data_IF_248619489450
#
_entry.id   IF_248619489450
#
_cell.length_a   1.000
_cell.length_b   1.000
_cell.length_c   1.000
_cell.angle_alpha   90.00
_cell.angle_beta   90.00
_cell.angle_gamma   90.00
#
_symmetry.space_group_name_H-M   'P 1'
#
loop_
_entity.id
_entity.type
_entity.pdbx_description
1 polymer ?
#
# COMPACT_ATOMS: atom_id res chain seq x y z
N UNK A 1 42.19 -37.36 -25.11
CA UNK A 1 42.84 -36.99 -26.79
C UNK A 1 42.14 -35.82 -27.08
N UNK A 2 43.20 -34.34 -26.88
CA UNK A 2 42.99 -33.04 -27.88
C UNK A 2 41.61 -32.45 -27.80
N UNK A 3 41.42 -31.19 -27.10
CA UNK A 3 42.34 -29.51 -26.65
C UNK A 3 41.30 -28.08 -26.94
N UNK A 4 42.10 -27.97 -25.66
CA UNK A 4 41.99 -26.61 -25.61
C UNK A 4 41.70 -25.26 -26.52
N UNK A 5 41.08 -24.28 -26.71
CA UNK A 5 41.06 -23.12 -27.03
C UNK A 5 40.81 -22.21 -26.06
N UNK A 6 41.81 -20.98 -25.04
CA UNK A 6 41.00 -19.74 -24.66
C UNK A 6 40.91 -19.46 -25.41
N UNK A 7 40.44 -18.11 -25.60
CA UNK A 7 39.88 -16.80 -26.29
C UNK A 7 40.15 -15.89 -25.68
N UNK A 8 41.39 -15.02 -24.86
CA UNK A 8 41.29 -13.79 -24.30
C UNK A 8 40.88 -12.78 -25.32
N UNK A 9 40.20 -11.80 -24.35
CA UNK A 9 39.92 -10.20 -25.48
C UNK A 9 40.16 -9.21 -24.67
N UNK A 10 41.07 -8.26 -25.33
CA UNK A 10 42.00 -7.37 -24.28
C UNK A 10 40.73 -5.77 -24.54
N UNK A 11 40.66 -5.40 -23.17
CA UNK A 11 39.98 -3.69 -23.62
C UNK A 11 40.76 -2.66 -23.80
N UNK A 12 40.25 -1.99 -24.23
CA UNK A 12 41.14 -0.82 -24.57
C UNK A 12 40.24 0.57 -23.18
N UNK A 13 41.26 1.15 -22.39
CA UNK A 13 41.27 2.09 -21.67
C UNK A 13 41.44 3.47 -23.23
N UNK A 14 40.29 4.08 -22.62
CA UNK A 14 40.27 5.31 -23.52
C UNK A 14 40.09 6.76 -22.18
N UNK A 15 41.47 7.23 -22.09
CA UNK A 15 41.62 8.08 -20.91
C UNK A 15 41.61 9.68 -22.00
N UNK A 16 40.33 10.69 -21.63
CA UNK A 16 40.52 12.20 -22.20
C UNK A 16 40.04 12.98 -21.37
N UNK A 17 40.99 13.62 -20.71
CA UNK A 17 41.68 15.02 -20.30
C UNK A 17 40.53 16.32 -19.76
N UNK A 18 41.06 16.88 -18.88
CA UNK A 18 40.31 18.16 -18.66
C UNK A 18 40.32 19.44 -19.22
N UNK A 19 39.64 20.09 -19.83
CA UNK A 19 39.46 21.72 -19.93
C UNK A 19 38.68 22.12 -19.19
N UNK A 20 39.91 23.22 -18.53
CA UNK A 20 39.19 24.35 -17.60
C UNK A 20 39.59 25.87 -18.35
N UNK A 21 38.20 26.40 -18.59
CA UNK A 21 38.24 28.19 -19.06
C UNK A 21 37.42 28.86 -17.81
N UNK A 22 38.50 29.73 -17.31
CA UNK A 22 38.17 30.82 -16.64
C UNK A 22 37.15 31.83 -17.69
N UNK A 23 36.54 32.75 -16.83
CA UNK A 23 36.41 34.11 -17.43
C UNK A 23 35.74 34.90 -16.93
N UNK A 24 36.22 36.21 -16.11
CA UNK A 24 36.21 37.16 -15.38
C UNK A 24 34.94 38.50 -16.02
N UNK A 25 34.49 39.31 -14.93
CA UNK A 25 33.99 40.53 -15.08
C UNK A 25 32.56 40.74 -15.66
N UNK A 26 32.10 41.78 -15.09
CA UNK A 26 32.38 43.06 -14.36
C UNK A 26 31.44 43.76 -13.91
N UNK A 27 30.89 44.10 -12.39
CA UNK A 27 30.34 45.17 -11.97
C UNK A 27 29.16 46.24 -12.43
N UNK A 28 28.04 46.79 -12.18
CA UNK A 28 28.34 48.05 -11.82
C UNK A 28 26.64 47.94 -10.46
N UNK A 29 26.63 48.96 -9.84
CA UNK A 29 26.50 49.45 -8.42
C UNK A 29 25.77 50.36 -8.81
N UNK A 30 24.66 50.23 -8.21
CA UNK A 30 24.07 51.83 -7.86
C UNK A 30 23.11 51.55 -6.56
N UNK A 31 23.46 52.65 -5.58
CA UNK A 31 22.61 53.25 -4.42
C UNK A 31 21.38 53.85 -4.67
N UNK A 32 20.89 53.62 -3.27
CA UNK A 32 19.73 54.64 -3.04
C UNK A 32 18.65 54.78 -1.87
N UNK A 33 19.02 54.92 -0.97
CA UNK A 33 18.55 55.78 0.37
C UNK A 33 17.19 54.99 1.25
N UNK A 34 17.36 55.08 2.43
CA UNK A 34 16.36 55.17 3.42
C UNK A 34 15.38 56.24 3.25
N UNK A 35 14.40 55.90 4.29
CA UNK A 35 13.14 56.57 5.00
C UNK A 35 12.77 55.67 6.01
N UNK A 36 12.77 55.81 7.26
CA UNK A 36 12.30 55.96 7.98
C UNK A 36 10.88 56.44 8.28
N UNK A 37 10.35 55.80 8.53
CA UNK A 37 9.09 56.92 9.47
C UNK A 37 8.56 56.04 10.55
N UNK A 38 8.32 56.21 11.82
CA UNK A 38 7.88 55.54 12.99
C UNK A 38 6.38 55.65 13.70
N UNK A 39 5.89 54.81 14.21
CA UNK A 39 4.37 54.70 15.17
C UNK A 39 3.81 53.94 14.72
N UNK A 40 3.06 52.93 15.34
CA UNK A 40 2.08 52.98 16.48
C UNK A 40 1.59 51.23 16.85
N UNK A 41 1.90 51.46 18.04
CA UNK A 41 1.35 50.22 19.17
C UNK A 41 0.02 50.21 19.25
N UNK A 42 -0.70 49.08 18.65
CA UNK A 42 -1.40 48.98 19.17
C UNK A 42 -1.70 46.66 19.54
N UNK A 43 -1.59 47.10 20.69
CA UNK A 43 -1.98 45.38 21.93
C UNK A 43 -3.49 44.87 21.25
N UNK A 44 -3.68 44.08 20.54
CA UNK A 44 -4.45 43.55 20.14
C UNK A 44 -4.03 41.59 20.36
N UNK A 45 -4.23 41.38 21.84
CA UNK A 45 -4.69 40.39 22.46
C UNK A 45 -5.62 39.03 21.28
N UNK A 46 -5.48 38.69 20.66
CA UNK A 46 -6.07 37.84 19.70
C UNK A 46 -5.79 36.31 20.35
N UNK A 47 -6.48 35.80 21.61
CA UNK A 47 -7.01 34.27 22.09
C UNK A 47 -7.10 33.71 21.27
N UNK A 48 -5.94 33.02 20.33
CA UNK A 48 -5.85 31.78 19.59
C UNK A 48 -6.91 30.37 20.76
N UNK A 49 -8.18 30.69 20.11
CA UNK A 49 -9.06 29.62 20.40
C UNK A 49 -8.47 28.44 19.70
N UNK A 50 -7.63 27.46 19.93
CA UNK A 50 -7.20 26.30 19.31
C UNK A 50 -8.30 24.79 19.55
N UNK A 51 -9.66 24.95 18.61
CA UNK A 51 -10.14 24.13 18.87
C UNK A 51 -9.20 22.75 18.54
N UNK A 52 -9.15 22.06 18.84
CA UNK A 52 -8.50 21.17 17.96
C UNK A 52 -9.88 20.16 17.28
N UNK A 53 -8.89 20.23 16.26
CA UNK A 53 -9.74 19.77 14.59
C UNK A 53 -10.51 18.11 15.67
N UNK A 54 -11.60 17.80 16.02
CA UNK A 54 -12.10 16.63 16.30
C UNK A 54 -11.16 15.63 15.02
N UNK A 55 -10.76 14.56 15.12
CA UNK A 55 -10.64 13.90 14.16
C UNK A 55 -11.41 12.96 13.85
N UNK A 56 -11.96 13.05 12.51
CA UNK A 56 -13.72 12.28 12.30
C UNK A 56 -12.81 10.80 12.95
N UNK A 57 -14.09 10.13 13.50
CA UNK A 57 -14.36 9.19 14.38
C UNK A 57 -14.09 7.69 13.25
N UNK A 58 -12.74 7.41 12.97
CA UNK A 58 -12.48 6.45 12.34
C UNK A 58 -12.45 5.42 12.63
N UNK A 59 -12.55 4.00 11.61
CA UNK A 59 -12.11 2.96 11.86
C UNK A 59 -11.52 2.68 13.46
N UNK A 60 -11.80 1.95 14.89
CA UNK A 60 -11.24 1.50 15.72
C UNK A 60 -10.40 0.28 15.58
N UNK A 61 -10.50 -0.09 14.56
CA UNK A 61 -9.25 -1.53 14.06
C UNK A 61 -10.33 -2.44 14.88
N UNK A 62 -11.79 -2.45 15.01
CA UNK A 62 -11.95 -3.77 15.16
C UNK A 62 -13.19 -4.40 14.21
N UNK A 63 -12.92 -3.80 13.27
CA UNK A 63 -13.82 -4.70 12.29
C UNK A 63 -14.80 -3.88 11.89
N UNK A 64 -15.42 -2.64 12.56
CA UNK A 64 -16.43 -1.88 12.35
C UNK A 64 -16.70 -1.01 11.73
N UNK A 65 -17.77 -0.69 10.84
CA UNK A 65 -18.08 0.23 9.62
C UNK A 65 -18.28 1.83 10.48
N UNK A 66 -17.22 2.78 9.98
CA UNK A 66 -17.06 4.01 10.09
C UNK A 66 -18.59 4.52 10.41
N UNK A 67 -18.63 5.92 11.70
CA UNK A 67 -20.08 6.73 11.64
C UNK A 67 -19.91 7.54 10.42
N UNK A 68 -21.20 7.49 9.83
CA UNK A 68 -21.40 7.80 8.36
C UNK A 68 -21.50 7.46 7.24
N UNK A 69 -20.72 6.55 7.46
CA UNK A 69 -20.27 5.40 6.32
C UNK A 69 -21.43 4.53 5.84
N UNK A 70 -22.02 4.35 4.86
CA UNK A 70 -22.83 3.31 4.51
C UNK A 70 -22.48 1.90 3.74
N UNK A 71 -22.79 1.24 4.57
CA UNK A 71 -22.71 -0.69 4.57
C UNK A 71 -22.96 -0.68 2.62
N UNK A 72 -22.29 -1.95 2.46
CA UNK A 72 -21.92 -2.11 1.11
C UNK A 72 -22.51 -4.00 1.54
N UNK A 73 -23.27 -4.35 0.88
CA UNK A 73 -23.88 -5.88 1.05
C UNK A 73 -23.42 -6.43 -0.35
N UNK A 74 -22.01 -7.13 -0.32
CA UNK A 74 -21.72 -8.26 -1.10
C UNK A 74 -22.26 -9.43 -1.54
N UNK A 75 -23.33 -10.07 -2.99
CA UNK A 75 -23.77 -10.64 -2.91
C UNK A 75 -23.51 -11.30 -4.72
N UNK A 76 -23.20 -12.59 -4.67
CA UNK A 76 -22.95 -12.79 -6.60
C UNK A 76 -23.24 -14.48 -6.37
N UNK A 77 -24.19 -14.91 -7.60
CA UNK A 77 -24.26 -15.87 -8.25
C UNK A 77 -22.73 -16.55 -8.43
N UNK A 78 -22.51 -17.09 -7.91
CA UNK A 78 -21.16 -17.85 -8.45
C UNK A 78 -21.27 -18.84 -8.82
N UNK A 79 -21.83 -19.66 -9.45
CA UNK A 79 -22.67 -20.57 -10.72
C UNK A 79 -22.60 -19.86 -12.12
N UNK A 80 -22.35 -18.59 -12.26
CA UNK A 80 -22.61 -17.53 -13.15
C UNK A 80 -20.86 -18.21 -14.34
N UNK A 81 -20.08 -18.45 -12.96
CA UNK A 81 -18.17 -18.84 -13.61
C UNK A 81 -18.05 -20.04 -14.57
N UNK A 82 -19.40 -20.67 -15.17
CA UNK A 82 -19.37 -22.08 -15.80
C UNK A 82 -19.01 -21.60 -17.21
N UNK A 83 -17.88 -22.44 -17.59
CA UNK A 83 -17.30 -22.00 -18.92
C UNK A 83 -16.54 -20.72 -19.37
N UNK A 84 -16.35 -19.46 -18.09
CA UNK A 84 -16.00 -18.13 -18.25
C UNK A 84 -14.56 -18.26 -17.86
N UNK A 85 -13.82 -17.44 -19.24
CA UNK A 85 -12.64 -17.27 -18.43
C UNK A 85 -12.13 -15.71 -18.27
N UNK A 86 -11.55 -15.50 -17.47
CA UNK A 86 -10.76 -14.50 -16.25
C UNK A 86 -9.12 -14.17 -16.78
N UNK A 87 -8.96 -13.21 -16.63
CA UNK A 87 -7.51 -12.43 -16.33
C UNK A 87 -7.33 -11.98 -15.13
N UNK A 88 -6.14 -12.48 -14.25
CA UNK A 88 -5.41 -11.86 -12.90
C UNK A 88 -4.41 -11.33 -13.06
N UNK A 89 -4.09 -9.93 -13.25
CA UNK A 89 -3.11 -9.39 -13.17
C UNK A 89 -2.63 -8.80 -11.65
N UNK A 90 -1.75 -9.77 -10.98
CA UNK A 90 -0.26 -9.79 -9.71
C UNK A 90 0.79 -8.82 -9.92
N UNK A 91 0.35 -8.17 -8.87
CA UNK A 91 1.97 -7.11 -8.65
C UNK A 91 3.36 -7.94 -8.35
N UNK A 92 3.03 -8.70 -7.50
CA UNK A 92 4.45 -9.64 -7.09
C UNK A 92 3.80 -10.53 -6.18
N UNK A 93 4.82 -11.26 -6.23
CA UNK A 93 4.11 -12.56 -5.41
C UNK A 93 4.88 -12.80 -3.56
N UNK A 94 3.61 -11.84 -3.03
CA UNK A 94 3.77 -11.07 -1.00
C UNK A 94 2.73 -12.07 -0.67
N UNK A 95 2.80 -12.37 0.60
CA UNK A 95 1.98 -12.96 1.01
C UNK A 95 0.71 -12.62 0.80
N UNK A 96 0.01 -11.11 1.11
CA UNK A 96 -1.16 -10.31 1.13
C UNK A 96 -1.74 -10.91 -0.29
N UNK A 97 -0.86 -10.32 -1.64
CA UNK A 97 -1.42 -10.85 -2.66
C UNK A 97 -1.77 -12.03 -2.99
N UNK A 98 -1.14 -13.05 -2.52
CA UNK A 98 -2.01 -14.91 -2.41
C UNK A 98 -3.05 -14.71 -1.68
N UNK A 99 -2.78 -14.12 -0.59
CA UNK A 99 -4.32 -13.76 0.13
C UNK A 99 -5.72 -13.55 -0.31
N UNK A 100 -5.69 -12.56 -1.68
CA UNK A 100 -6.40 -12.21 -2.31
C UNK A 100 -6.53 -12.79 -3.36
N UNK A 101 -5.53 -13.69 -4.10
CA UNK A 101 -6.11 -13.91 -5.26
C UNK A 101 -6.43 -15.80 -5.54
N UNK A 102 -5.41 -16.35 -4.08
CA UNK A 102 -6.16 -17.40 -3.91
C UNK A 102 -7.49 -17.83 -3.83
N UNK A 103 -8.07 -17.00 -3.03
CA UNK A 103 -10.00 -17.20 -2.50
C UNK A 103 -10.73 -16.64 -4.19
N UNK A 104 -9.80 -16.06 -4.57
CA UNK A 104 -10.70 -15.61 -5.91
C UNK A 104 -11.18 -16.45 -7.19
N UNK A 105 -8.97 -17.18 -7.23
CA UNK A 105 -9.12 -18.37 -8.43
C UNK A 105 -10.30 -19.60 -7.85
N UNK A 106 -9.71 -20.07 -6.40
CA UNK A 106 -10.75 -20.98 -5.88
C UNK A 106 -12.13 -20.76 -6.59
N UNK A 107 -12.66 -19.66 -6.03
CA UNK A 107 -14.26 -19.25 -5.91
C UNK A 107 -14.60 -19.63 -7.96
N UNK A 108 -13.69 -19.06 -8.52
CA UNK A 108 -13.94 -18.85 -10.43
C UNK A 108 -13.90 -20.43 -10.49
N UNK A 109 -12.57 -21.10 -10.27
CA UNK A 109 -12.53 -22.48 -10.56
C UNK A 109 -13.38 -23.82 -9.85
N UNK A 110 -13.58 -23.65 -8.98
CA UNK A 110 -14.45 -24.64 -8.14
C UNK A 110 -16.33 -24.51 -8.99
N UNK A 111 -16.43 -23.13 -9.46
CA UNK A 111 -17.63 -23.16 -10.23
C UNK A 111 -17.42 -22.92 -11.72
N UNK A 112 -16.62 -23.68 -12.65
CA UNK A 112 -16.24 -24.21 -13.68
C UNK A 112 -15.61 -23.15 -14.44
N UNK A 113 -15.15 -21.96 -14.12
CA UNK A 113 -14.47 -20.97 -14.80
C UNK A 113 -13.02 -21.60 -14.99
N UNK A 114 -12.39 -20.21 -15.92
CA UNK A 114 -10.71 -21.05 -16.28
C UNK A 114 -10.20 -19.47 -16.00
N UNK A 115 -8.61 -19.75 -15.04
CA UNK A 115 -8.30 -18.21 -14.83
C UNK A 115 -7.23 -18.18 -15.75
N UNK A 116 -6.81 -16.96 -15.96
CA UNK A 116 -5.35 -16.66 -16.94
C UNK A 116 -4.55 -15.71 -15.70
N UNK A 117 -3.82 -16.54 -14.96
CA UNK A 117 -2.86 -15.53 -13.74
C UNK A 117 -1.64 -15.56 -14.36
N UNK A 118 -1.26 -14.21 -13.88
CA UNK A 118 -0.13 -13.46 -14.10
C UNK A 118 0.65 -12.55 -13.40
N UNK A 119 1.60 -13.03 -12.85
CA UNK A 119 2.20 -12.45 -11.77
C UNK A 119 3.25 -11.21 -12.36
N UNK A 120 3.37 -10.10 -12.36
CA UNK A 120 4.53 -9.36 -13.33
C UNK A 120 5.28 -9.37 -12.36
N UNK A 121 5.57 -9.58 -11.19
CA UNK A 121 7.28 -9.68 -10.48
C UNK A 121 7.73 -8.25 -9.74
N UNK A 122 6.69 -7.36 -10.10
CA UNK A 122 7.10 -5.99 -9.10
C UNK A 122 7.12 -5.08 -10.14
N UNK A 123 7.32 -5.76 -11.54
CA UNK A 123 7.16 -4.64 -12.65
C UNK A 123 6.09 -4.31 -13.15
N UNK A 124 4.82 -3.13 -12.94
CA UNK A 124 3.94 -2.84 -13.31
C UNK A 124 3.99 -2.09 -14.62
N UNK A 125 4.95 -2.40 -15.54
CA UNK A 125 4.89 -1.61 -17.29
C UNK A 125 4.54 -2.83 -18.09
N UNK A 126 4.14 -4.25 -17.12
CA UNK A 126 3.83 -5.46 -18.42
C UNK A 126 1.81 -5.37 -18.36
N UNK A 127 1.15 -4.48 -17.58
CA UNK A 127 0.21 -4.47 -17.33
C UNK A 127 -0.42 -4.03 -18.71
N UNK A 128 0.03 -3.23 -19.23
CA UNK A 128 -0.97 -2.38 -20.22
C UNK A 128 -1.21 -3.83 -21.74
N UNK A 129 0.09 -4.62 -21.37
CA UNK A 129 0.55 -5.59 -22.81
C UNK A 129 -1.19 -7.09 -22.01
N UNK A 130 -0.75 -7.20 -21.29
CA UNK A 130 -2.09 -8.11 -20.24
C UNK A 130 -3.25 -7.65 -20.42
N UNK A 131 -3.74 -6.33 -20.28
CA UNK A 131 -4.76 -5.81 -20.48
C UNK A 131 -5.55 -5.80 -21.85
N UNK A 132 -4.20 -5.50 -23.07
CA UNK A 132 -4.57 -5.63 -24.46
C UNK A 132 -4.54 -7.18 -25.10
N UNK A 133 -4.13 -8.39 -24.27
CA UNK A 133 -3.99 -9.22 -24.55
C UNK A 133 -5.65 -9.98 -23.92
N UNK A 134 -6.04 -9.92 -22.91
CA UNK A 134 -7.36 -10.03 -22.17
C UNK A 134 -8.39 -9.57 -23.28
N UNK A 135 -8.29 -8.14 -23.30
CA UNK A 135 -9.31 -7.24 -24.41
C UNK A 135 -9.37 -7.85 -25.48
N UNK A 136 -8.22 -8.67 -26.68
CA UNK A 136 -8.24 -9.32 -28.15
C UNK A 136 -8.71 -10.71 -27.43
N UNK A 137 -8.56 -11.70 -26.39
CA UNK A 137 -9.11 -13.05 -25.91
C UNK A 137 -10.73 -12.56 -25.90
N UNK A 138 -11.11 -11.30 -25.34
CA UNK A 138 -12.52 -11.34 -24.69
C UNK A 138 -12.41 -12.31 -23.66
N UNK A 139 -11.97 -12.10 -22.81
CA UNK A 139 -12.12 -12.48 -21.34
C UNK A 139 -13.60 -12.08 -20.56
N UNK A 140 -14.09 -12.62 -19.69
CA UNK A 140 -15.47 -12.25 -19.12
C UNK A 140 -15.25 -11.68 -18.14
N UNK A 141 -14.17 -11.50 -17.05
CA UNK A 141 -13.33 -10.23 -16.06
C UNK A 141 -12.31 -10.29 -16.46
N UNK A 142 -11.98 -9.20 -15.44
CA UNK A 142 -10.35 -8.63 -15.40
C UNK A 142 -10.44 -8.19 -14.17
N UNK A 143 -9.36 -8.52 -13.31
CA UNK A 143 -8.98 -8.76 -11.88
C UNK A 143 -7.61 -7.87 -11.61
N UNK A 144 -7.73 -7.40 -10.75
CA UNK A 144 -6.22 -6.72 -10.81
C UNK A 144 -5.62 -5.98 -9.12
N UNK A 145 -4.53 -7.14 -8.71
CA UNK A 145 -4.31 -6.27 -7.10
C UNK A 145 -2.84 -5.92 -7.27
N UNK A 146 -2.48 -4.38 -6.94
CA UNK A 146 -1.31 -3.87 -6.13
C UNK A 146 -0.99 -3.44 -7.47
N UNK A 147 -1.47 -3.09 -8.79
CA UNK A 147 -0.69 -2.58 -9.59
C UNK A 147 -1.91 -1.38 -10.26
N UNK A 148 -0.82 0.07 -9.95
CA UNK A 148 -1.29 0.98 -10.40
C UNK A 148 -2.03 1.00 -11.87
N UNK A 149 -3.59 1.34 -11.68
CA UNK A 149 -4.41 1.12 -12.56
C UNK A 149 -4.63 2.40 -13.41
N UNK A 150 -3.85 3.52 -13.27
CA UNK A 150 -3.31 4.84 -14.00
C UNK A 150 -3.31 5.20 -15.20
N UNK A 151 -3.60 5.86 -16.11
CA UNK A 151 -2.91 5.73 -17.86
C UNK A 151 -3.76 4.33 -18.22
N UNK A 152 -4.51 3.53 -17.73
CA UNK A 152 -5.12 2.58 -18.22
C UNK A 152 -6.85 2.71 -18.68
N UNK A 153 -6.90 4.51 -18.50
CA UNK A 153 -8.47 4.74 -18.58
C UNK A 153 -8.68 4.00 -20.07
N UNK A 154 -8.37 4.23 -21.27
CA UNK A 154 -9.01 4.02 -22.41
C UNK A 154 -9.26 1.97 -22.67
N UNK A 155 -8.16 1.11 -22.19
CA UNK A 155 -8.66 -0.02 -22.03
C UNK A 155 -9.86 -0.43 -21.12
N UNK A 156 -9.64 0.13 -20.30
CA UNK A 156 -11.15 0.08 -19.00
C UNK A 156 -12.49 0.12 -19.39
N UNK A 157 -12.45 1.62 -20.29
CA UNK A 157 -13.35 1.96 -21.18
C UNK A 157 -13.78 0.92 -22.05
N UNK A 158 -12.88 0.29 -23.00
CA UNK A 158 -13.28 -1.03 -23.71
C UNK A 158 -13.18 -2.20 -22.94
N UNK A 159 -13.28 -2.38 -21.87
CA UNK A 159 -13.84 -3.26 -21.14
C UNK A 159 -15.70 -3.12 -21.02
N UNK A 160 -15.60 -1.84 -20.43
CA UNK A 160 -16.75 -1.45 -20.27
C UNK A 160 -17.62 -1.46 -21.07
N UNK A 161 -17.89 -0.93 -22.31
CA UNK A 161 -18.51 -0.83 -23.63
C UNK A 161 -18.47 -2.45 -23.62
N UNK A 162 -17.47 -3.84 -23.90
CA UNK A 162 -17.63 -4.88 -23.69
C UNK A 162 -18.38 -5.68 -22.39
N UNK A 163 -18.97 -4.99 -22.00
CA UNK A 163 -19.53 -5.41 -20.18
C UNK A 163 -18.89 -6.74 -19.47
N UNK A 164 -17.20 -6.53 -19.75
CA UNK A 164 -16.32 -7.43 -19.22
C UNK A 164 -15.89 -6.49 -17.64
N UNK A 165 -16.37 -6.65 -16.54
CA UNK A 165 -16.98 -6.44 -15.45
C UNK A 165 -14.98 -6.47 -14.92
N UNK A 166 -14.62 -4.95 -14.40
CA UNK A 166 -13.17 -4.76 -14.21
C UNK A 166 -12.66 -4.51 -12.71
N UNK A 167 -12.43 -6.16 -12.23
CA UNK A 167 -12.45 -5.30 -10.09
C UNK A 167 -10.80 -5.53 -10.06
N UNK A 168 -10.96 -4.37 -9.35
CA UNK A 168 -9.47 -4.20 -8.30
C UNK A 168 -9.09 -3.90 -7.01
N UNK A 169 -8.10 -4.40 -6.40
CA UNK A 169 -7.70 -4.30 -4.85
C UNK A 169 -6.12 -3.89 -5.10
N UNK A 170 -6.47 -2.83 -3.76
CA UNK A 170 -4.81 -1.56 -3.97
C UNK A 170 -4.46 -1.01 -5.02
N UNK A 171 -5.63 -0.64 -6.31
CA UNK A 171 -4.91 -0.55 -7.41
C UNK A 171 -5.90 1.24 -7.70
N UNK A 172 -5.98 1.64 -6.87
CA UNK A 172 -6.42 3.14 -7.14
C UNK A 172 -7.77 3.11 -6.97
N UNK A 173 -8.42 4.15 -8.12
CA UNK A 173 -9.83 3.88 -8.00
C UNK A 173 -10.04 4.46 -10.00
N UNK A 174 -9.88 4.02 -10.64
CA UNK A 174 -10.06 4.46 -12.06
C UNK A 174 -11.60 4.51 -12.60
N UNK A 175 -11.78 5.42 -13.06
CA UNK A 175 -13.48 4.66 -13.68
C UNK A 175 -13.72 4.09 -14.10
N UNK A 176 -14.67 2.91 -14.41
CA UNK A 176 -15.28 2.10 -15.49
C UNK A 176 -14.87 0.87 -14.60
N UNK A 177 -13.88 0.42 -13.60
CA UNK A 177 -13.25 -0.23 -12.48
C UNK A 177 -14.46 -0.16 -11.42
N UNK A 178 -14.28 -1.61 -10.24
CA UNK A 178 -15.11 -1.58 -9.47
C UNK A 178 -13.53 -1.66 -8.19
N UNK A 179 -13.47 -0.43 -7.55
CA UNK A 179 -12.60 -0.40 -6.55
C UNK A 179 -12.85 -0.87 -5.42
N UNK A 180 -12.39 -2.52 -5.24
CA UNK A 180 -12.67 -3.00 -3.89
C UNK A 180 -11.34 -3.01 -3.17
N UNK A 181 -11.27 -2.45 -1.73
CA UNK A 181 -9.95 -2.20 -1.16
C UNK A 181 -10.26 -2.05 -0.07
N UNK A 182 -9.10 -2.25 1.03
CA UNK A 182 -9.11 -1.62 2.61
C UNK A 182 -9.13 -0.49 2.50
N UNK A 183 -9.36 0.16 3.82
CA UNK A 183 -9.15 1.75 4.06
C UNK A 183 -7.80 1.79 4.45
N UNK A 184 -7.19 1.92 3.55
CA UNK A 184 -5.59 2.19 3.78
C UNK A 184 -5.17 3.39 4.06
N UNK A 185 -5.77 4.26 3.71
CA UNK A 185 -5.56 5.72 4.87
C UNK A 185 -5.87 5.45 6.46
N UNK A 186 -7.17 4.79 6.47
CA UNK A 186 -7.38 4.43 7.86
C UNK A 186 -6.43 3.56 8.54
N UNK A 187 -5.79 2.52 8.09
CA UNK A 187 -4.82 1.28 8.40
C UNK A 187 -3.65 2.49 9.04
N UNK A 188 -3.43 2.82 8.26
CA UNK A 188 -2.40 4.11 8.68
C UNK A 188 -2.62 5.25 9.69
N UNK A 189 -3.57 5.44 10.13
CA UNK A 189 -4.45 5.96 11.49
C UNK A 189 -4.30 5.11 12.28
N UNK A 190 -5.08 3.87 12.44
CA UNK A 190 -5.07 3.10 12.92
C UNK A 190 -3.53 2.91 13.93
N UNK A 191 -2.61 2.09 13.02
CA UNK A 191 -1.28 2.05 13.30
C UNK A 191 -0.20 3.32 14.15
N UNK A 192 -0.97 4.80 13.74
CA UNK A 192 -0.64 5.83 14.24
C UNK A 192 -0.98 5.91 15.79
N UNK A 193 -2.53 5.95 15.73
CA UNK A 193 -3.21 6.23 17.37
C UNK A 193 -2.08 4.55 18.39
N UNK A 194 -1.87 3.60 17.80
CA UNK A 194 -1.49 2.43 18.44
C UNK A 194 0.39 2.80 18.71
N UNK A 195 0.71 3.46 18.06
CA UNK A 195 2.34 4.02 18.48
C UNK A 195 2.35 5.42 18.91
N UNK A 196 0.68 5.95 18.79
CA UNK A 196 0.89 7.40 19.58
C UNK A 196 0.62 7.01 21.40
N UNK A 197 0.06 5.45 21.36
CA UNK A 197 -0.04 5.08 23.21
C UNK A 197 0.98 4.58 23.41
N UNK A 198 1.64 3.49 22.45
CA UNK A 198 3.19 2.70 22.98
C UNK A 198 4.46 3.68 22.96
N UNK A 199 4.75 4.33 22.48
CA UNK A 199 5.70 5.39 22.63
C UNK A 199 5.41 6.73 22.88
N UNK A 200 4.46 7.10 22.77
CA UNK A 200 4.06 8.73 23.49
C UNK A 200 4.84 9.69 22.94
N UNK A 201 5.71 9.40 22.36
CA UNK A 201 7.07 10.94 21.90
C UNK A 201 8.64 9.98 21.54
N UNK A 202 8.90 10.91 20.22
CA UNK A 202 10.10 10.41 19.24
C UNK A 202 9.98 10.93 18.33
N UNK A 203 11.08 9.36 17.64
CA UNK A 203 11.03 9.02 16.30
C UNK A 203 10.80 8.03 15.63
N UNK A 204 9.85 7.60 14.50
CA UNK A 204 9.07 6.00 13.94
C UNK A 204 9.85 6.47 12.53
N UNK A 205 10.02 5.06 12.12
CA UNK A 205 11.02 4.79 10.71
C UNK A 205 9.59 4.49 10.00
N UNK A 206 9.14 4.70 8.84
CA UNK A 206 8.32 3.60 8.16
C UNK A 206 9.73 3.57 6.88
N UNK A 207 9.25 2.35 6.90
CA UNK A 207 9.84 1.67 5.55
C UNK A 207 8.51 1.54 4.14
N UNK A 208 8.78 1.64 3.40
CA UNK A 208 7.74 1.78 2.59
C UNK A 208 8.32 1.77 0.95
N UNK A 209 6.99 1.30 0.11
CA UNK A 209 7.64 1.01 -1.44
C UNK A 209 6.25 2.32 -2.25
N UNK A 210 6.81 2.53 -3.30
CA UNK A 210 5.94 3.34 -4.26
C UNK A 210 5.01 2.38 -4.56
N UNK A 211 3.66 2.81 -4.09
CA UNK A 211 2.52 2.01 -4.34
C UNK A 211 1.29 3.34 -4.08
N UNK A 212 0.07 2.97 -4.58
CA UNK A 212 -1.02 3.96 -4.27
C UNK A 212 -1.16 3.48 -3.05
N UNK A 213 -1.58 2.50 -2.53
CA UNK A 213 -1.92 1.68 -1.35
C UNK A 213 -0.88 2.04 0.17
N UNK A 214 0.11 1.85 -0.26
CA UNK A 214 0.98 2.12 0.32
C UNK A 214 0.97 3.97 0.68
N UNK A 215 0.99 4.19 -0.09
CA UNK A 215 0.82 5.74 -0.01
C UNK A 215 0.27 6.51 0.67
N UNK A 216 -1.33 5.57 0.65
CA UNK A 216 -2.37 6.27 1.45
C UNK A 216 -2.14 5.88 3.17
N UNK A 217 -2.00 4.62 2.88
CA UNK A 217 -1.15 4.26 4.51
C UNK A 217 -0.66 5.30 5.19
N UNK A 218 1.21 5.72 4.09
CA UNK A 218 1.82 6.54 4.94
C UNK A 218 0.94 8.13 5.30
N UNK A 219 0.20 8.50 4.50
CA UNK A 219 -0.74 9.83 4.82
C UNK A 219 -1.29 9.40 5.96
N UNK A 220 -2.10 8.47 6.05
CA UNK A 220 -2.87 8.33 7.45
C UNK A 220 -2.05 8.59 8.69
N UNK A 221 -0.72 7.52 9.05
CA UNK A 221 -0.16 7.37 9.74
C UNK A 221 0.87 8.78 9.73
N UNK A 222 0.73 9.25 8.91
CA UNK A 222 1.95 10.81 9.14
C UNK A 222 0.50 11.79 9.75
N UNK A 223 -0.17 12.02 9.39
CA UNK A 223 -1.59 12.80 9.60
C UNK A 223 -1.51 12.51 11.45
N UNK A 224 -1.51 11.41 12.08
CA UNK A 224 -1.91 11.09 13.47
C UNK A 224 -0.52 11.42 13.71
N UNK A 225 0.67 11.00 14.11
CA UNK A 225 2.34 11.09 14.20
C UNK A 225 2.15 12.82 14.00
N UNK A 226 1.90 13.43 12.79
CA UNK A 226 2.03 14.61 13.65
C UNK A 226 1.30 15.44 14.37
N UNK A 227 -0.03 15.11 14.10
CA UNK A 227 -0.49 15.74 15.56
C UNK A 227 -0.17 15.22 17.18
N UNK A 228 0.57 14.36 17.22
CA UNK A 228 1.19 14.21 18.11
C UNK A 228 2.41 14.17 18.61
N UNK A 229 2.88 15.23 17.62
CA UNK A 229 4.01 15.55 17.72
C UNK A 229 5.93 14.72 17.24
N UNK A 230 4.85 13.51 17.39
CA UNK A 230 6.30 12.69 16.40
C UNK A 230 6.70 12.69 15.23
N UNK A 231 7.87 12.29 15.20
CA UNK A 231 9.01 12.80 13.62
C UNK A 231 8.57 11.24 12.87
N UNK A 232 8.59 11.59 11.78
CA UNK A 232 8.23 10.20 10.82
C UNK A 232 9.92 10.50 9.66
N UNK A 233 10.35 9.43 9.88
CA UNK A 233 11.15 9.29 8.68
C UNK A 233 10.74 8.30 7.63
N UNK A 234 10.94 8.40 6.25
CA UNK A 234 10.32 7.55 5.43
C UNK A 234 11.42 7.24 4.82
N UNK A 235 11.40 5.74 4.46
CA UNK A 235 12.88 5.33 3.60
C UNK A 235 12.61 4.20 2.85
N UNK A 236 12.79 3.94 1.97
CA UNK A 236 12.69 2.69 0.76
C UNK A 236 12.02 2.83 -0.57
N UNK A 237 12.10 4.03 -0.93
CA UNK A 237 10.96 4.82 -1.69
C UNK A 237 11.52 3.51 -3.49
N UNK A 238 12.92 2.83 -3.63
CA UNK A 238 13.01 2.44 -4.54
C UNK A 238 13.05 0.93 -4.53
N UNK A 239 12.52 0.26 -3.14
CA UNK A 239 12.76 -0.97 -2.56
C UNK A 239 11.77 -2.06 -3.45
N UNK A 240 12.23 -3.03 -3.85
CA UNK A 240 11.48 -4.06 -4.04
C UNK A 240 10.60 -4.87 -2.61
N UNK A 241 9.52 -5.40 -2.72
CA UNK A 241 8.76 -5.69 -2.06
C UNK A 241 9.38 -6.94 -1.12
N UNK A 242 10.63 -7.52 -0.63
CA UNK A 242 11.18 -8.08 -0.08
C UNK A 242 11.62 -7.82 1.00
N UNK A 243 11.05 -8.93 2.40
CA UNK A 243 11.53 -8.64 3.84
C UNK A 243 13.21 -8.01 3.64
N UNK A 244 13.94 -9.22 2.75
CA UNK A 244 15.75 -8.89 2.81
C UNK A 244 16.05 -7.37 2.26
N UNK A 245 14.90 -6.70 1.29
CA UNK A 245 15.36 -5.02 0.62
C UNK A 245 15.10 -4.26 1.96
N UNK A 246 14.12 -4.68 2.85
CA UNK A 246 13.48 -3.89 3.90
C UNK A 246 14.54 -3.85 5.18
N UNK A 247 14.45 -5.34 5.56
CA UNK A 247 16.11 -5.32 6.16
C UNK A 247 17.17 -4.16 6.19
N UNK A 248 17.97 -4.21 5.01
CA UNK A 248 18.98 -3.64 4.22
C UNK A 248 18.56 -1.99 4.57
N UNK A 249 17.88 -1.50 4.25
CA UNK A 249 16.90 -0.23 4.58
C UNK A 249 16.94 0.39 5.73
N UNK A 250 16.46 -0.28 6.49
CA UNK A 250 16.20 -0.41 8.19
C UNK A 250 17.26 -0.05 9.03
N UNK A 251 18.49 -1.56 8.71
CA UNK A 251 19.52 -1.15 9.24
C UNK A 251 19.79 0.23 9.00
N UNK A 252 20.13 0.53 7.83
CA UNK A 252 20.71 1.75 7.21
C UNK A 252 19.89 3.54 7.97
N UNK A 253 19.10 2.80 8.39
CA UNK A 253 17.89 3.99 8.77
C UNK A 253 18.17 3.47 10.12
N UNK A 254 18.33 2.59 11.16
CA UNK A 254 18.19 2.97 12.48
C UNK A 254 20.09 3.43 13.03
N UNK A 255 20.87 3.34 12.08
CA UNK A 255 22.19 3.87 12.06
C UNK A 255 22.45 5.31 12.17
N UNK A 256 21.60 5.77 11.24
CA UNK A 256 21.30 7.15 11.05
C UNK A 256 20.65 7.83 11.82
N UNK A 257 19.21 6.70 12.50
CA UNK A 257 18.81 7.64 13.50
C UNK A 257 18.24 6.35 14.77
N UNK A 258 19.77 6.38 15.95
CA UNK A 258 19.82 5.10 16.72
C UNK A 258 18.30 5.65 17.82
N UNK A 259 18.37 6.48 17.88
CA UNK A 259 16.93 6.65 19.22
C UNK A 259 15.51 6.75 18.69
N UNK A 260 15.38 5.96 17.52
CA UNK A 260 13.91 5.63 17.11
C UNK A 260 13.38 4.80 17.77
N UNK A 261 11.91 5.16 18.13
CA UNK A 261 11.55 4.14 19.18
C UNK A 261 10.57 2.98 18.44
N UNK A 262 9.97 3.32 17.23
CA UNK A 262 9.38 2.46 16.42
C UNK A 262 9.82 2.16 14.74
N UNK A 263 9.55 1.47 14.09
CA UNK A 263 9.72 1.00 12.94
C UNK A 263 7.99 0.39 12.36
N UNK A 264 7.75 0.98 11.21
CA UNK A 264 6.73 0.43 10.46
C UNK A 264 7.19 0.08 9.80
N UNK A 265 6.58 -1.16 8.73
CA UNK A 265 6.34 -1.90 7.67
C UNK A 265 5.10 -1.38 7.19
N UNK A 266 5.59 -0.86 5.61
CA UNK A 266 4.22 -0.48 4.96
C UNK A 266 3.09 -1.61 4.46
N UNK A 267 3.92 -2.76 4.88
CA UNK A 267 3.12 -4.09 5.07
C UNK A 267 3.34 -5.30 5.31
N UNK A 268 3.15 -6.31 5.48
CA UNK A 268 3.48 -7.55 6.13
C UNK A 268 5.21 -8.26 5.92
N UNK A 269 5.36 -7.83 4.37
CA UNK A 269 7.11 -8.53 4.39
C UNK A 269 8.14 -7.52 4.54
N UNK A 270 7.40 -6.31 4.63
CA UNK A 270 8.50 -4.59 4.47
C UNK A 270 8.30 -4.76 6.64
N UNK A 271 7.34 -5.30 7.29
CA UNK A 271 7.65 -5.72 8.65
C UNK A 271 8.20 -6.33 9.51
N UNK A 272 8.53 -7.72 8.58
CA UNK A 272 8.94 -8.78 8.94
C UNK A 272 10.67 -8.44 8.81
N UNK A 273 10.91 -8.14 7.73
CA UNK A 273 12.28 -7.27 7.49
C UNK A 273 12.70 -6.38 8.20
N UNK A 274 12.12 -5.12 8.99
CA UNK A 274 11.80 -4.82 9.49
C UNK A 274 12.63 -5.00 11.26
N UNK A 275 11.42 -5.62 11.41
CA UNK A 275 11.73 -6.51 12.78
C UNK A 275 13.31 -7.48 12.95
N UNK A 276 13.74 -7.84 11.49
CA UNK A 276 15.11 -8.88 11.72
C UNK A 276 15.93 -7.49 11.81
N UNK A 277 16.09 -6.33 11.17
CA UNK A 277 17.16 -5.38 11.34
C UNK A 277 16.73 -5.02 12.94
N UNK A 278 15.85 -4.35 13.55
CA UNK A 278 15.80 -4.28 14.63
C UNK A 278 16.45 -5.02 15.51
N UNK A 279 16.02 -6.65 15.39
CA UNK A 279 16.64 -7.14 16.22
C UNK A 279 18.39 -8.12 15.63
N UNK A 280 18.79 -7.69 14.79
CA UNK A 280 20.21 -7.28 14.51
C UNK A 280 21.10 -6.37 15.07
N UNK A 281 20.61 -5.25 14.70
CA UNK A 281 20.95 -3.62 15.34
C UNK A 281 20.97 -3.75 17.21
N UNK A 282 20.28 -4.68 17.72
CA UNK A 282 19.96 -4.59 19.23
C UNK A 282 19.44 -3.51 19.36
N UNK A 283 17.81 -2.68 19.03
CA UNK A 283 17.53 -1.37 19.48
C UNK A 283 16.09 -1.98 19.90
N UNK A 284 16.25 -1.21 20.38
CA UNK A 284 14.85 -1.23 21.43
C UNK A 284 13.41 -0.59 20.92
N UNK A 285 13.42 -0.47 19.82
CA UNK A 285 12.43 -0.26 18.78
C UNK A 285 11.55 -1.24 18.56
N UNK A 286 10.44 -1.18 18.37
CA UNK A 286 9.28 -1.92 18.72
C UNK A 286 8.73 -2.07 17.20
N UNK A 287 8.30 -2.51 16.47
CA UNK A 287 8.08 -3.22 14.96
C UNK A 287 6.55 -2.85 15.12
N UNK A 288 6.02 -2.39 13.99
CA UNK A 288 4.62 -3.03 13.47
C UNK A 288 3.99 -2.68 12.30
N UNK A 289 3.01 -3.29 11.89
CA UNK A 289 2.76 -3.43 10.02
C UNK A 289 1.55 -3.49 10.00
N UNK A 290 1.23 -3.83 8.49
CA UNK A 290 -0.16 -3.32 7.98
C UNK A 290 -0.20 -4.75 6.87
N UNK A 291 -1.17 -5.45 6.98
CA UNK A 291 -1.51 -6.84 5.97
C UNK A 291 -2.07 -7.80 6.99
N UNK A 292 -1.94 -8.32 7.90
CA UNK A 292 -2.39 -9.37 8.76
C UNK A 292 -2.24 -10.09 8.00
N UNK A 293 -0.83 -10.52 7.27
CA UNK A 293 -0.18 -11.79 7.12
C UNK A 293 0.11 -12.94 7.99
N UNK A 294 0.57 -14.07 7.73
CA UNK A 294 0.69 -14.82 8.26
C UNK A 294 2.30 -15.25 9.18
N UNK A 295 2.87 -14.53 8.51
CA UNK A 295 3.98 -14.49 9.06
C UNK A 295 4.09 -12.92 9.83
N UNK A 296 3.26 -12.08 9.70
CA UNK A 296 3.54 -11.31 11.03
C UNK A 296 3.07 -11.64 12.32
N UNK A 297 1.82 -12.33 12.16
CA UNK A 297 1.15 -13.07 13.39
C UNK A 297 2.36 -13.92 14.01
N UNK A 298 2.98 -14.78 13.28
CA UNK A 298 4.37 -15.61 13.67
C UNK A 298 5.42 -14.83 14.36
N UNK A 299 5.76 -13.57 13.71
CA UNK A 299 6.52 -13.00 14.48
C UNK A 299 6.33 -12.24 15.69
N UNK A 300 5.13 -11.61 16.27
CA UNK A 300 4.28 -11.15 17.18
C UNK A 300 3.95 -12.32 18.44
N UNK A 301 3.33 -13.65 18.07
CA UNK A 301 4.18 -15.07 18.65
C UNK A 301 5.38 -15.17 19.16
N UNK A 302 6.03 -15.01 18.12
CA UNK A 302 7.34 -15.23 18.94
C UNK A 302 7.83 -14.67 19.89
N UNK A 303 7.22 -13.45 19.99
CA UNK A 303 7.69 -12.69 20.90
C UNK A 303 9.21 -11.54 20.98
N UNK A 304 9.18 -10.77 20.48
CA UNK A 304 10.74 -9.54 20.20
C UNK A 304 9.88 -8.39 19.73
N UNK A 305 10.90 -7.29 18.90
CA UNK A 305 10.11 -5.80 18.33
C UNK A 305 8.82 -5.86 17.38
N UNK A 306 8.33 -7.42 17.35
CA UNK A 306 7.11 -7.05 16.41
C UNK A 306 5.74 -7.01 17.07
N UNK A 307 5.09 -6.46 17.63
CA UNK A 307 4.05 -5.86 18.31
C UNK A 307 2.64 -5.95 18.11
N UNK A 308 2.26 -5.53 16.82
CA UNK A 308 1.02 -5.68 16.46
C UNK A 308 1.12 -5.46 14.81
N UNK A 309 -0.04 -5.34 13.82
CA UNK A 309 -0.62 -5.05 12.20
C UNK A 309 -1.75 -5.08 12.53
N UNK A 310 -2.07 -4.28 11.33
CA UNK A 310 -3.82 -4.39 11.16
C UNK A 310 -3.85 -5.26 9.77
N UNK A 311 -5.00 -6.34 10.15
CA UNK A 311 -5.67 -7.35 9.13
C UNK A 311 -6.60 -6.26 8.52
N UNK A 312 -5.98 -6.44 7.20
CA UNK A 312 -7.11 -5.65 6.19
C UNK A 312 -7.82 -6.41 5.23
N UNK A 313 -8.06 -7.64 5.84
CA UNK A 313 -8.78 -8.89 5.43
C UNK A 313 -8.92 -8.93 3.56
N UNK A 314 -7.44 -9.07 3.28
CA UNK A 314 -7.42 -9.36 1.77
C UNK A 314 -7.89 -10.64 1.12
N UNK A 315 -8.11 -11.96 1.96
CA UNK A 315 -8.78 -12.67 1.67
C UNK A 315 -10.58 -12.99 1.26
N UNK A 316 -11.65 -11.51 2.43
CA UNK A 316 -12.65 -11.82 1.80
C UNK A 316 -12.69 -11.08 0.95
N UNK A 317 -11.67 -9.96 0.41
CA UNK A 317 -11.36 -8.77 -0.47
C UNK A 317 -11.77 -9.83 -1.73
N UNK A 318 -10.78 -11.01 -1.86
CA UNK A 318 -10.69 -11.70 -3.22
C UNK A 318 -11.74 -12.47 -3.23
N UNK A 319 -12.40 -13.17 -2.08
CA UNK A 319 -13.92 -13.43 -2.01
C UNK A 319 -15.53 -12.87 -2.46
N UNK A 320 -15.13 -11.29 -2.33
CA UNK A 320 -15.93 -10.38 -2.55
C UNK A 320 -15.95 -10.12 -3.89
N UNK A 321 -14.59 -9.90 -4.81
CA UNK A 321 -14.01 -9.39 -5.83
C UNK A 321 -14.81 -10.73 -6.76
N UNK A 322 -14.66 -12.14 -6.46
CA UNK A 322 -15.41 -13.05 -7.49
C UNK A 322 -16.90 -12.86 -7.60
N UNK A 323 -17.58 -12.55 -6.55
CA UNK A 323 -19.28 -12.01 -6.12
C UNK A 323 -19.69 -11.06 -6.66
N UNK A 324 -18.56 -9.62 -6.91
CA UNK A 324 -19.13 -9.16 -7.64
C UNK A 324 -19.18 -8.88 -8.64
N UNK A 325 -18.07 -9.51 -9.98
CA UNK A 325 -17.89 -9.74 -10.71
C UNK A 325 -19.00 -11.30 -11.55
N UNK A 326 -19.11 -11.99 -10.86
CA UNK A 326 -20.65 -12.68 -11.09
C UNK A 326 -21.63 -12.24 -10.92
N UNK A 327 -21.92 -11.33 -10.11
CA UNK A 327 -23.29 -10.80 -10.51
C UNK A 327 -23.03 -9.47 -11.47
N UNK A 328 -22.37 -8.89 -11.70
CA UNK A 328 -21.97 -7.74 -12.94
C UNK A 328 -22.56 -9.06 -14.48
N UNK A 329 -21.34 -9.85 -14.40
CA UNK A 329 -21.47 -10.56 -15.68
C UNK A 329 -22.91 -11.35 -15.93
N UNK A 330 -23.58 -11.75 -14.51
CA UNK A 330 -25.17 -11.54 -14.48
C UNK A 330 -26.31 -10.60 -15.29
N UNK A 331 -25.90 -9.45 -15.31
CA UNK A 331 -26.27 -8.17 -15.99
C UNK A 331 -26.64 -7.53 -14.53
N UNK A 332 -26.35 -7.51 -13.51
CA UNK A 332 -26.91 -6.63 -12.70
C UNK A 332 -26.01 -5.11 -12.09
N UNK A 333 -25.85 -4.31 -11.24
CA UNK A 333 -24.89 -3.26 -11.57
C UNK A 333 -24.12 -3.87 -10.70
N UNK A 334 -22.72 -3.09 -10.56
CA UNK A 334 -21.84 -3.15 -9.06
C UNK A 334 -22.55 -3.04 -8.11
N UNK A 335 -22.46 -3.32 -7.31
CA UNK A 335 -22.73 -3.15 -5.40
C UNK A 335 -22.30 -1.39 -5.00
N UNK A 336 -22.69 -0.82 -4.46
CA UNK A 336 -23.03 0.53 -3.99
C UNK A 336 -22.91 1.38 -4.90
N UNK A 337 -22.29 2.76 -4.82
CA UNK A 337 -22.38 4.09 -5.44
C UNK A 337 -22.02 3.58 -6.73
N UNK A 338 -21.79 4.03 -7.58
CA UNK A 338 -20.93 3.95 -8.47
C UNK A 338 -19.82 5.09 -8.68
N UNK A 339 -18.53 4.98 -8.83
CA UNK A 339 -17.37 5.61 -8.84
C UNK A 339 -16.57 6.22 -7.16
N UNK A 340 -17.12 5.33 -6.65
CA UNK A 340 -17.16 5.65 -5.27
C UNK A 340 -16.29 3.89 -4.78
N UNK A 341 -15.40 4.13 -4.40
CA UNK A 341 -14.35 2.84 -3.50
C UNK A 341 -15.42 2.38 -2.42
N UNK A 342 -15.41 0.76 -2.79
CA UNK A 342 -16.37 0.09 -1.54
C UNK A 342 -14.72 -0.53 -0.73
N UNK A 343 -14.76 -0.12 0.36
CA UNK A 343 -13.92 -0.69 1.65
C UNK A 343 -14.06 -1.59 2.23
N UNK A 344 -13.19 -2.52 2.86
CA UNK A 344 -13.04 -3.58 4.09
C UNK A 344 -13.17 -2.76 5.21
N UNK A 345 -13.59 -3.22 6.04
CA UNK A 345 -12.98 -3.03 7.66
C UNK A 345 -12.03 -3.77 7.83
N UNK A 346 -11.39 -2.82 8.71
CA UNK A 346 -10.20 -3.61 9.23
C UNK A 346 -9.85 -3.70 10.46
N UNK A 347 -8.90 -5.09 11.04
CA UNK A 347 -8.72 -5.03 12.76
C UNK A 347 -7.44 -4.79 13.25
N UNK A 348 -7.10 -4.37 13.80
CA UNK A 348 -5.81 -4.37 14.56
C UNK A 348 -5.20 -5.02 15.63
N UNK A 349 -4.33 -6.38 15.18
CA UNK A 349 -4.35 -7.49 15.53
C UNK A 349 -2.93 -7.59 16.63
N UNK A 350 -3.03 -7.71 17.63
CA UNK A 350 -1.60 -7.92 18.78
C UNK A 350 -1.82 -8.97 19.63
N UNK A 351 -0.99 -8.75 20.24
CA UNK A 351 -0.62 -10.42 21.09
C UNK A 351 -1.78 -10.50 22.27
N UNK A 352 -2.36 -9.62 22.28
CA UNK A 352 -4.17 -10.09 23.33
C UNK A 352 -5.43 -10.71 22.16
N UNK A 353 -5.35 -10.41 21.13
CA UNK A 353 -6.21 -11.08 19.66
C UNK A 353 -5.62 -11.98 19.01
N UNK A 354 -4.36 -12.36 18.36
CA UNK A 354 -3.72 -12.83 17.83
C UNK A 354 -4.49 -14.21 17.59
N UNK A 355 -4.84 -14.84 16.26
CA UNK A 355 -5.44 -15.89 16.12
C UNK A 355 -4.43 -16.91 16.37
N UNK A 356 -4.75 -18.61 16.44
CA UNK A 356 -4.39 -19.24 16.33
C UNK A 356 -3.15 -19.86 15.72
N UNK A 357 -2.02 -20.36 15.89
CA UNK A 357 -1.00 -20.73 14.70
C UNK A 357 -1.35 -21.41 13.68
N UNK A 358 -1.22 -20.82 12.41
CA UNK A 358 -1.47 -21.11 11.23
C UNK A 358 -2.69 -20.88 10.82
N UNK A 359 -3.96 -20.07 11.63
CA UNK A 359 -5.31 -19.36 11.13
C UNK A 359 -4.72 -17.86 10.45
N UNK A 360 -6.02 -17.49 10.32
CA UNK A 360 -5.54 -16.32 9.31
C UNK A 360 -6.85 -15.38 10.46
N UNK A 361 -6.47 -14.28 10.67
CA UNK A 361 -7.82 -13.26 11.44
C UNK A 361 -8.76 -13.48 10.78
N UNK A 362 -9.93 -14.24 11.60
CA UNK A 362 -11.22 -14.99 11.28
C UNK A 362 -12.07 -13.86 10.96
N UNK A 363 -12.07 -12.55 11.57
CA UNK A 363 -13.53 -11.31 11.86
C UNK A 363 -13.87 -11.47 10.35
N UNK A 364 -15.08 -11.77 10.12
CA UNK A 364 -15.33 -11.61 8.91
C UNK A 364 -15.57 -9.41 8.22
N UNK A 365 -15.01 -9.52 7.56
CA UNK A 365 -14.99 -7.86 6.73
C UNK A 365 -16.50 -7.86 6.55
N UNK A 366 -16.86 -6.38 7.00
CA UNK A 366 -18.08 -5.49 6.37
C UNK A 366 -17.18 -4.41 5.49
N UNK A 367 -18.77 -4.66 4.34
CA UNK A 367 -17.75 -3.48 3.38
C UNK A 367 -18.90 -1.75 3.39
N UNK A 368 -18.30 -1.01 2.89
CA UNK A 368 -18.83 0.25 2.90
C UNK A 368 -18.13 1.49 2.42
N UNK A 369 -18.64 1.81 2.12
CA UNK A 369 -18.79 3.23 1.01
C UNK A 369 -18.80 4.41 1.91
N UNK A 370 -17.47 5.45 1.92
CA UNK A 370 -17.39 6.81 2.33
C UNK A 370 -18.64 7.57 1.86
N UNK A 371 -18.45 8.79 2.42
CA UNK A 371 -20.10 9.51 2.15
C UNK A 371 -19.69 10.18 0.69
#
# INVERSE_FOLDING_TARGET
MKNSRKALWAIPLVSLALLSACGDDNSSSSDTTATEETTATEDTTATEDTTAAETPAGDTGKGEIPEGATEVVIEGDVTTWEGKTVGIANLAPVPGAERWSKPLQACIEENGGTVDFQDVGGDPTKLPALLEGWAASKVDAVFNIGIDMSGQESLIAAFTEAKTPVVIWGAGNPEGAVALDANQEEDGRIIGRYLVEKIGSGQVILVNANNPALQSREKGLTEVLKAAGIELVVVGDALGFSAESAQKSVEAALQANPDAKAVVGGFGSLGVGAAAAVTAAGSDAIVVSMNGDPEEYDAIRAGGPFVATVADGHEFGGEAACQIAANMIAGNPAPGEAGKQILATSVLVTADNLPAAGESEGTPRKFYQLP
#
